data_IF_170205762503
#
_entry.id   IF_170205762503
#
_cell.length_a   1.000
_cell.length_b   1.000
_cell.length_c   1.000
_cell.angle_alpha   90.00
_cell.angle_beta   90.00
_cell.angle_gamma   90.00
#
_symmetry.space_group_name_H-M   'P 1'
#
loop_
_entity.id
_entity.type
_entity.pdbx_description
1 polymer ?
#
# COMPACT_ATOMS: atom_id res chain seq x y z
N UNK A 1 -12.95 48.72 22.03
CA UNK A 1 -13.18 46.99 22.52
C UNK A 1 -13.58 46.56 20.57
N UNK A 2 -13.99 47.39 20.06
CA UNK A 2 -14.04 47.03 18.68
C UNK A 2 -12.99 46.15 17.81
N UNK A 3 -11.82 46.60 17.75
CA UNK A 3 -10.58 46.78 16.75
C UNK A 3 -9.89 45.27 16.88
N UNK A 4 -10.00 44.87 18.43
CA UNK A 4 -9.15 43.21 18.79
C UNK A 4 -9.90 42.24 18.68
N UNK A 5 -11.40 42.19 18.39
CA UNK A 5 -12.21 41.00 18.13
C UNK A 5 -12.60 40.76 16.77
N UNK A 6 -11.91 42.17 15.77
CA UNK A 6 -11.65 41.58 14.45
C UNK A 6 -10.75 41.02 13.91
N UNK A 7 -9.68 41.32 14.60
CA UNK A 7 -8.18 40.69 14.45
C UNK A 7 -8.35 39.40 15.08
N UNK A 8 -9.06 38.74 16.14
CA UNK A 8 -9.15 37.94 16.71
C UNK A 8 -10.05 36.90 15.63
N UNK A 9 -10.77 37.15 15.15
CA UNK A 9 -11.95 36.89 14.50
C UNK A 9 -11.40 36.27 13.02
N UNK A 10 -10.55 37.54 12.15
CA UNK A 10 -9.62 36.74 10.93
C UNK A 10 -8.86 35.80 11.53
N UNK A 11 -8.03 35.74 12.37
CA UNK A 11 -6.85 35.01 12.73
C UNK A 11 -7.42 33.54 13.13
N UNK A 12 -8.68 33.02 13.52
CA UNK A 12 -9.38 32.00 13.64
C UNK A 12 -10.22 31.62 12.39
N UNK A 13 -10.59 32.51 11.28
CA UNK A 13 -10.78 31.62 9.85
C UNK A 13 -9.47 31.42 8.97
N UNK A 14 -8.83 32.14 9.17
CA UNK A 14 -7.38 31.51 8.66
C UNK A 14 -6.71 30.09 9.31
N UNK A 15 -6.86 30.08 10.18
CA UNK A 15 -6.46 28.67 11.00
C UNK A 15 -6.93 27.87 10.26
N UNK A 16 -8.82 27.97 10.08
CA UNK A 16 -9.49 26.87 9.56
C UNK A 16 -9.26 26.02 8.44
N UNK A 17 -8.65 26.82 7.53
CA UNK A 17 -8.32 26.51 5.76
C UNK A 17 -7.53 25.36 5.26
N UNK A 18 -6.83 24.81 6.71
CA UNK A 18 -5.99 23.76 6.49
C UNK A 18 -5.93 22.16 6.95
N UNK A 19 -7.29 21.91 6.39
CA UNK A 19 -7.77 20.45 6.89
C UNK A 19 -7.28 19.87 4.83
N UNK A 20 -6.56 19.21 5.39
CA UNK A 20 -5.61 18.75 3.83
C UNK A 20 -6.34 17.86 3.50
N UNK A 21 -7.38 17.62 2.60
CA UNK A 21 -7.92 16.18 2.01
C UNK A 21 -7.38 15.39 1.61
N UNK A 22 -6.80 14.69 2.19
CA UNK A 22 -5.72 13.04 1.58
C UNK A 22 -6.49 13.04 0.51
N UNK A 23 -5.63 13.11 -0.51
CA UNK A 23 -6.38 12.48 -1.90
C UNK A 23 -6.65 10.95 -1.79
N UNK A 24 -7.93 10.99 -2.09
CA UNK A 24 -8.47 9.54 -2.00
C UNK A 24 -7.84 8.83 -3.38
N UNK A 25 -7.19 7.84 -2.44
CA UNK A 25 -6.47 6.64 -3.33
C UNK A 25 -7.43 5.73 -4.14
N UNK A 26 -7.24 6.22 -5.61
CA UNK A 26 -8.06 5.31 -6.44
C UNK A 26 -7.58 4.06 -6.61
N UNK A 27 -8.04 2.62 -6.32
CA UNK A 27 -7.39 1.19 -6.83
C UNK A 27 -8.15 0.84 -7.71
N UNK A 28 -7.57 0.16 -8.67
CA UNK A 28 -8.30 -0.83 -9.54
C UNK A 28 -9.34 -1.40 -8.88
N UNK A 29 -10.47 -1.57 -9.45
CA UNK A 29 -11.52 -2.37 -9.14
C UNK A 29 -11.68 -3.91 -9.81
N UNK A 30 -10.60 -4.16 -10.71
CA UNK A 30 -10.81 -5.72 -11.08
C UNK A 30 -8.84 -5.90 -10.81
N UNK A 31 -8.70 -6.84 -9.90
CA UNK A 31 -7.45 -7.83 -9.63
C UNK A 31 -6.67 -8.11 -10.89
N UNK A 32 -7.31 -8.15 -12.52
CA UNK A 32 -6.52 -7.86 -13.29
C UNK A 32 -5.89 -6.19 -13.87
N UNK A 33 -6.52 -5.62 -13.32
CA UNK A 33 -6.26 -4.41 -13.50
C UNK A 33 -4.79 -3.98 -12.95
N UNK A 34 -3.91 -4.24 -12.16
CA UNK A 34 -3.21 -3.72 -11.02
C UNK A 34 -2.08 -4.69 -11.66
N UNK A 35 -2.03 -4.97 -12.64
CA UNK A 35 -0.59 -5.40 -13.70
C UNK A 35 0.18 -6.20 -12.75
N UNK A 36 -0.05 -8.00 -12.07
CA UNK A 36 0.78 -8.23 -11.04
C UNK A 36 1.20 -9.09 -12.00
N UNK A 37 0.59 -9.78 -12.87
CA UNK A 37 1.09 -10.68 -14.18
C UNK A 37 1.24 -10.27 -15.74
N UNK A 38 1.89 -10.74 -16.27
CA UNK A 38 1.92 -10.67 -17.97
C UNK A 38 1.39 -11.67 -18.79
N UNK A 39 0.94 -11.62 -20.16
CA UNK A 39 0.11 -12.67 -20.77
C UNK A 39 -0.96 -13.09 -20.10
N UNK A 40 -1.13 -14.25 -20.41
CA UNK A 40 -2.15 -15.02 -19.64
C UNK A 40 -2.08 -15.17 -18.29
N UNK A 41 -3.11 -14.76 -17.69
CA UNK A 41 -3.49 -14.72 -15.78
C UNK A 41 -3.27 -16.12 -15.25
N UNK A 42 -3.64 -17.15 -16.08
CA UNK A 42 -3.22 -18.86 -15.61
C UNK A 42 -1.68 -19.29 -15.50
N UNK A 43 -0.80 -19.04 -16.53
CA UNK A 43 0.57 -18.88 -16.24
C UNK A 43 1.13 -18.01 -15.34
N UNK A 44 0.86 -17.70 -14.12
CA UNK A 44 0.90 -16.55 -13.31
C UNK A 44 2.19 -16.07 -13.19
N UNK A 45 2.77 -15.77 -14.85
CA UNK A 45 4.42 -15.11 -14.69
C UNK A 45 3.86 -13.99 -14.69
N UNK A 46 4.51 -13.48 -13.37
CA UNK A 46 4.69 -11.87 -12.75
C UNK A 46 5.54 -10.96 -13.82
N UNK A 47 4.89 -9.79 -13.53
CA UNK A 47 5.14 -8.50 -14.27
C UNK A 47 6.74 -8.03 -13.72
N UNK A 48 7.02 -6.74 -14.65
CA UNK A 48 8.32 -6.54 -13.68
C UNK A 48 7.76 -5.53 -12.46
N UNK A 49 8.76 -5.98 -11.72
CA UNK A 49 8.89 -5.27 -10.49
C UNK A 49 8.08 -6.09 -9.13
N UNK A 50 7.36 -7.15 -9.75
CA UNK A 50 6.59 -8.02 -9.24
C UNK A 50 8.09 -9.41 -8.78
N UNK A 51 7.94 -9.96 -7.38
CA UNK A 51 9.17 -10.66 -6.63
C UNK A 51 8.24 -11.38 -6.34
N UNK A 52 8.77 -12.95 -6.68
CA UNK A 52 7.65 -14.45 -6.35
C UNK A 52 8.81 -14.53 -4.74
N UNK A 53 7.76 -15.13 -3.60
CA UNK A 53 8.83 -15.39 -2.56
C UNK A 53 8.42 -17.05 -2.36
N UNK A 54 9.09 -17.29 -1.32
CA UNK A 54 8.73 -19.00 -0.36
C UNK A 54 8.71 -18.27 0.86
N UNK A 55 7.81 -19.15 2.38
CA UNK A 55 7.89 -19.31 3.25
C UNK A 55 9.02 -20.35 3.85
N UNK A 56 9.51 -19.96 4.84
CA UNK A 56 10.72 -20.68 5.44
C UNK A 56 10.21 -22.20 5.94
N UNK A 57 8.89 -21.51 7.28
CA UNK A 57 8.11 -22.57 7.36
C UNK A 57 6.76 -22.78 6.89
N UNK A 58 6.29 -23.22 5.91
CA UNK A 58 4.79 -23.17 5.17
C UNK A 58 3.92 -24.06 6.21
N UNK A 59 2.65 -23.68 6.23
CA UNK A 59 1.33 -24.26 7.10
C UNK A 59 1.37 -25.71 6.37
N UNK A 60 1.13 -26.79 6.43
CA UNK A 60 0.33 -27.73 6.03
C UNK A 60 -1.10 -26.75 5.31
N UNK A 61 -1.14 -27.50 4.04
CA UNK A 61 -2.23 -26.69 3.00
C UNK A 61 -2.52 -27.65 1.97
N UNK A 62 -2.83 -29.11 2.89
CA UNK A 62 -3.92 -29.79 1.74
C UNK A 62 -3.31 -29.90 0.50
N UNK A 63 -1.62 -30.01 -0.03
CA UNK A 63 -0.93 -30.56 -1.26
C UNK A 63 -1.45 -29.33 -2.31
N UNK A 64 -2.25 -28.23 -1.76
CA UNK A 64 -2.54 -27.09 -2.63
C UNK A 64 -1.11 -26.23 -2.88
N UNK A 65 -0.68 -26.48 -4.09
CA UNK A 65 0.37 -25.51 -4.79
C UNK A 65 0.40 -23.77 -3.97
N UNK A 66 1.10 -22.80 -3.66
CA UNK A 66 0.55 -21.59 -3.13
C UNK A 66 2.06 -20.87 -3.92
N UNK A 67 1.55 -19.92 -4.92
CA UNK A 67 2.86 -19.21 -5.02
C UNK A 67 2.44 -17.53 -4.30
N UNK A 68 3.16 -16.83 -3.98
CA UNK A 68 3.02 -15.91 -3.33
C UNK A 68 4.20 -14.56 -3.94
N UNK A 69 3.60 -13.44 -4.58
CA UNK A 69 4.62 -12.46 -5.29
C UNK A 69 4.53 -10.89 -3.70
N UNK A 70 5.20 -9.96 -4.37
CA UNK A 70 5.20 -9.02 -3.61
C UNK A 70 5.87 -7.78 -4.45
N UNK A 71 5.06 -6.77 -4.61
CA UNK A 71 5.70 -5.70 -5.26
C UNK A 71 6.02 -4.00 -4.33
N UNK A 72 7.16 -3.74 -4.19
CA UNK A 72 7.00 -2.65 -2.86
C UNK A 72 7.63 -1.54 -3.89
N UNK A 73 6.67 -0.18 -3.36
CA UNK A 73 6.80 1.17 -4.24
C UNK A 73 8.08 1.47 -4.68
N UNK A 74 8.67 1.86 -5.58
CA UNK A 74 9.91 2.47 -6.58
C UNK A 74 10.89 2.80 -5.10
N UNK A 75 11.55 2.77 -4.86
CA UNK A 75 13.37 2.79 -4.01
C UNK A 75 12.43 2.59 -2.58
N UNK A 76 11.53 1.83 -2.40
CA UNK A 76 11.19 1.76 -0.95
C UNK A 76 11.65 0.20 -0.54
N UNK A 77 12.09 -0.01 0.62
CA UNK A 77 12.70 -1.35 0.98
C UNK A 77 11.85 -2.15 2.77
N UNK A 78 11.71 -3.12 2.83
CA UNK A 78 11.10 -3.58 4.11
C UNK A 78 11.51 -3.15 5.06
N UNK A 79 11.22 -2.59 6.03
CA UNK A 79 12.49 -2.88 7.37
C UNK A 79 11.70 -4.47 8.19
N UNK A 80 12.89 -4.79 8.99
CA UNK A 80 12.18 -6.01 9.67
C UNK A 80 12.81 -5.69 11.20
N UNK A 81 11.76 -6.31 12.22
CA UNK A 81 11.83 -5.71 13.64
C UNK A 81 11.38 -7.22 14.19
N UNK A 82 12.15 -7.55 14.94
CA UNK A 82 12.19 -8.70 15.91
C UNK A 82 10.78 -9.17 16.39
N UNK A 83 9.95 -7.98 17.05
CA UNK A 83 8.92 -7.68 17.59
C UNK A 83 7.92 -7.85 16.43
N UNK A 84 7.96 -7.02 15.25
CA UNK A 84 6.75 -7.16 13.92
C UNK A 84 6.75 -7.59 13.02
N UNK A 85 7.33 -8.89 12.93
CA UNK A 85 7.81 -9.62 11.91
C UNK A 85 8.15 -8.54 10.61
N UNK A 86 7.36 -8.12 9.58
CA UNK A 86 7.89 -7.44 8.71
C UNK A 86 7.21 -5.96 8.57
N UNK A 87 8.07 -4.75 8.29
CA UNK A 87 6.78 -3.45 7.94
C UNK A 87 6.78 -2.72 6.54
N UNK A 88 5.87 -3.24 6.37
CA UNK A 88 5.87 -3.40 4.65
C UNK A 88 5.46 -1.51 4.35
N UNK A 89 6.45 -0.64 3.44
CA UNK A 89 5.78 0.43 3.49
C UNK A 89 4.70 0.54 2.54
N UNK A 90 3.83 1.78 2.59
CA UNK A 90 2.77 1.80 2.14
C UNK A 90 2.55 2.19 0.57
N UNK A 91 1.76 1.12 0.02
CA UNK A 91 1.82 0.94 -1.67
C UNK A 91 2.29 -0.51 -1.78
N UNK A 92 2.32 -1.12 -0.89
CA UNK A 92 3.50 -2.75 -0.92
C UNK A 92 2.11 -3.17 -1.62
N UNK A 93 2.10 -4.63 -2.38
CA UNK A 93 1.28 -5.02 -2.80
C UNK A 93 1.50 -6.62 -2.37
N UNK A 94 1.05 -7.46 -1.62
CA UNK A 94 1.41 -8.75 -1.43
C UNK A 94 0.00 -9.95 -2.37
N UNK A 95 0.34 -10.86 -2.41
CA UNK A 95 -0.48 -11.69 -3.68
C UNK A 95 -0.14 -12.86 -2.93
N UNK A 96 -1.38 -13.37 -2.95
CA UNK A 96 -1.46 -15.16 -3.20
C UNK A 96 -1.77 -16.07 -3.89
N UNK A 97 -1.83 -16.82 -5.02
CA UNK A 97 -2.44 -17.72 -5.95
C UNK A 97 -2.68 -18.76 -5.29
#
# INVERSE_FOLDING_TARGET
>A
MLRGVIIGVICFIVSGSFIANKPVKNYPEKLSAWGIFEGKMHALKPAKGVVPYGLNTPLYTDYAEKLRFVRLPLGKSVNYSAATTLDFPTGTLLVKT
#
